data_IF_765729477393
#
_entry.id   IF_765729477393
#
_cell.length_a   1.000
_cell.length_b   1.000
_cell.length_c   1.000
_cell.angle_alpha   90.00
_cell.angle_beta   90.00
_cell.angle_gamma   90.00
#
_symmetry.space_group_name_H-M   'P 1'
#
loop_
_entity.id
_entity.type
_entity.pdbx_description
1 polymer ?
#
# COMPACT_ATOMS: atom_id res chain seq x y z
N UNK A 1 -0.24 -29.45 31.74
CA UNK A 1 -0.39 -28.08 31.09
C UNK A 1 -1.97 -27.98 30.73
N UNK A 2 -2.45 -27.00 30.33
CA UNK A 2 -3.68 -26.54 30.18
C UNK A 2 -3.62 -26.96 28.32
N UNK A 3 -4.86 -27.59 27.98
CA UNK A 3 -4.41 -28.10 26.70
C UNK A 3 -4.87 -26.66 25.48
N UNK A 4 -4.91 -25.91 25.88
CA UNK A 4 -4.63 -24.48 24.86
C UNK A 4 -3.20 -24.00 24.97
N UNK A 5 -2.13 -24.23 25.92
CA UNK A 5 -0.83 -23.94 26.00
C UNK A 5 -0.24 -24.85 24.90
N UNK A 6 -1.01 -26.40 25.22
CA UNK A 6 0.00 -27.38 24.29
C UNK A 6 -0.51 -27.17 22.77
N UNK A 7 -1.82 -26.58 22.48
CA UNK A 7 -2.10 -26.76 21.33
C UNK A 7 -1.45 -25.20 20.82
N UNK A 8 -0.70 -23.93 21.11
CA UNK A 8 -0.32 -22.81 21.01
C UNK A 8 1.02 -23.16 20.91
N UNK A 9 1.66 -23.52 21.61
CA UNK A 9 3.41 -24.39 21.11
C UNK A 9 3.54 -24.77 20.25
N UNK A 10 2.61 -26.26 20.27
CA UNK A 10 2.62 -26.64 18.45
C UNK A 10 2.42 -25.73 17.50
N UNK A 11 1.66 -24.71 17.14
CA UNK A 11 1.27 -23.58 16.49
C UNK A 11 2.76 -23.13 15.84
N UNK A 12 3.05 -22.39 17.07
CA UNK A 12 4.32 -21.58 17.00
C UNK A 12 5.64 -22.72 16.68
N UNK A 13 5.73 -23.58 17.04
CA UNK A 13 6.75 -24.26 16.66
C UNK A 13 6.50 -24.96 15.19
N UNK A 14 5.49 -24.84 14.51
CA UNK A 14 5.33 -25.15 13.12
C UNK A 14 5.47 -23.98 12.15
N UNK A 15 5.20 -22.79 12.91
CA UNK A 15 5.59 -21.83 12.41
C UNK A 15 7.06 -21.16 12.45
N UNK A 16 7.79 -21.64 13.43
CA UNK A 16 9.19 -21.42 13.55
C UNK A 16 10.08 -22.23 13.24
N UNK A 17 9.52 -23.40 12.40
CA UNK A 17 10.29 -24.54 11.30
C UNK A 17 10.10 -23.66 10.28
N UNK A 18 9.22 -23.38 9.59
CA UNK A 18 9.39 -22.44 7.78
C UNK A 18 9.74 -20.73 8.26
N UNK A 19 9.82 -20.38 9.49
CA UNK A 19 10.60 -18.67 8.94
C UNK A 19 11.18 -18.57 10.48
N UNK A 20 12.57 -17.66 10.10
CA UNK A 20 13.38 -17.60 10.90
C UNK A 20 12.67 -16.09 11.90
N UNK A 21 12.53 -16.89 13.15
CA UNK A 21 11.87 -15.20 14.15
C UNK A 21 12.60 -15.36 15.21
N UNK A 22 13.47 -13.91 16.06
CA UNK A 22 13.59 -13.55 17.04
C UNK A 22 13.12 -14.02 18.30
N UNK A 23 13.46 -14.24 19.06
CA UNK A 23 13.34 -14.95 20.90
C UNK A 23 11.68 -13.86 20.67
N UNK A 24 12.11 -12.82 20.91
CA UNK A 24 11.06 -11.65 21.10
C UNK A 24 9.94 -11.98 20.22
N UNK A 25 9.89 -12.20 18.83
CA UNK A 25 8.84 -12.60 18.23
C UNK A 25 7.88 -13.66 18.49
N UNK A 26 8.88 -14.80 18.38
CA UNK A 26 7.89 -16.29 19.26
C UNK A 26 7.35 -15.65 20.87
N UNK A 27 7.90 -15.23 21.51
CA UNK A 27 7.15 -14.95 22.96
C UNK A 27 5.73 -13.73 22.30
N UNK A 28 6.06 -13.31 21.59
CA UNK A 28 4.77 -12.19 20.92
C UNK A 28 3.81 -13.27 20.38
N UNK A 29 4.11 -13.83 19.69
CA UNK A 29 3.09 -15.16 18.88
C UNK A 29 2.56 -16.12 19.37
N UNK A 30 3.34 -16.75 20.53
CA UNK A 30 3.00 -17.42 21.70
C UNK A 30 1.72 -17.23 22.47
N UNK A 31 1.41 -15.33 22.89
CA UNK A 31 0.69 -14.56 23.65
C UNK A 31 -0.21 -14.55 22.51
N UNK A 32 -0.80 -14.19 21.40
CA UNK A 32 -1.39 -13.52 20.73
C UNK A 32 -2.45 -15.12 20.20
N UNK A 33 -1.63 -16.18 19.76
CA UNK A 33 -2.14 -17.56 19.78
C UNK A 33 -3.15 -17.72 21.05
N UNK A 34 -2.42 -18.00 21.90
CA UNK A 34 -2.89 -18.48 22.96
C UNK A 34 -4.62 -17.50 23.24
N UNK A 35 -4.39 -16.36 23.56
CA UNK A 35 -5.19 -15.02 23.11
C UNK A 35 -6.54 -15.09 22.63
N UNK A 36 -6.04 -15.67 21.33
CA UNK A 36 -6.72 -16.28 20.04
C UNK A 36 -7.45 -17.77 20.34
N UNK A 37 -7.08 -18.18 20.89
CA UNK A 37 -7.39 -19.79 21.41
C UNK A 37 -8.42 -19.33 22.55
N UNK A 38 -8.30 -18.84 23.28
CA UNK A 38 -8.91 -18.59 24.19
C UNK A 38 -10.50 -18.11 24.94
N UNK A 39 -10.30 -16.81 23.52
CA UNK A 39 -11.27 -16.56 22.96
C UNK A 39 -12.45 -17.23 22.43
N UNK A 40 -11.50 -17.96 21.32
CA UNK A 40 -12.76 -18.87 20.79
C UNK A 40 -13.15 -20.31 21.42
N UNK A 41 -12.50 -20.51 22.55
CA UNK A 41 -12.96 -21.66 23.55
C UNK A 41 -14.00 -20.77 24.47
N UNK A 42 -13.58 -19.50 24.67
CA UNK A 42 -14.94 -18.89 25.39
C UNK A 42 -16.11 -18.34 24.48
N UNK A 43 -15.87 -18.53 23.35
CA UNK A 43 -17.32 -18.43 22.39
C UNK A 43 -17.54 -16.62 21.77
N UNK A 44 -16.28 -16.09 22.16
CA UNK A 44 -16.11 -14.19 22.31
C UNK A 44 -15.44 -14.62 20.90
N UNK A 45 -16.04 -13.94 20.10
CA UNK A 45 -15.83 -13.48 18.53
C UNK A 45 -14.21 -13.00 19.13
N UNK A 46 -13.25 -13.31 18.49
CA UNK A 46 -12.42 -12.39 18.51
C UNK A 46 -12.54 -11.44 17.46
N UNK A 47 -12.55 -10.07 18.38
CA UNK A 47 -12.65 -8.95 17.63
C UNK A 47 -11.49 -8.83 16.35
N UNK A 48 -12.14 -8.88 15.17
CA UNK A 48 -11.73 -8.60 14.19
C UNK A 48 -10.75 -7.43 14.59
N UNK A 49 -9.59 -7.96 14.62
CA UNK A 49 -8.48 -6.63 14.56
C UNK A 49 -8.97 -5.48 13.68
N UNK A 50 -9.72 -4.61 14.18
CA UNK A 50 -9.70 -3.45 13.56
C UNK A 50 -8.79 -3.00 12.72
N UNK A 51 -8.78 -2.93 11.77
CA UNK A 51 -7.74 -2.18 10.26
C UNK A 51 -6.72 -1.51 11.04
N UNK A 52 -5.48 -1.83 11.35
CA UNK A 52 -4.38 -1.10 12.43
C UNK A 52 -4.51 -0.03 11.18
N UNK A 53 -4.75 1.44 11.48
CA UNK A 53 -5.34 2.28 10.76
C UNK A 53 -4.19 2.31 9.84
N UNK A 54 -3.57 2.13 8.65
CA UNK A 54 -2.55 1.63 7.92
C UNK A 54 -1.67 2.60 8.31
N UNK A 55 -0.86 3.52 9.19
CA UNK A 55 -0.23 4.32 9.26
C UNK A 55 0.58 4.44 7.74
N UNK A 56 0.38 5.75 7.42
CA UNK A 56 1.19 5.38 6.17
C UNK A 56 2.33 5.41 5.89
N UNK A 57 3.06 4.40 5.59
CA UNK A 57 4.72 4.12 5.96
C UNK A 57 5.35 5.67 5.03
N UNK A 58 4.91 6.43 4.66
CA UNK A 58 5.48 7.82 4.29
C UNK A 58 4.20 8.61 4.71
N UNK A 59 4.56 10.24 5.49
CA UNK A 59 3.96 11.41 5.43
C UNK A 59 3.85 11.69 3.86
N UNK A 60 2.07 12.26 3.35
CA UNK A 60 1.97 13.06 2.15
C UNK A 60 2.72 13.68 1.32
N UNK A 61 3.36 14.61 2.57
CA UNK A 61 4.33 15.60 2.27
C UNK A 61 5.80 15.05 1.15
N UNK A 62 6.24 13.94 2.18
CA UNK A 62 7.14 12.78 1.81
C UNK A 62 7.08 11.77 0.57
N UNK A 63 5.86 11.59 0.82
CA UNK A 63 5.31 10.64 -0.83
C UNK A 63 5.47 11.55 -2.31
N UNK A 64 5.64 12.42 -2.33
CA UNK A 64 5.74 13.56 -3.65
C UNK A 64 7.05 14.30 -3.21
N UNK A 65 7.95 13.24 -3.72
CA UNK A 65 9.19 14.38 -4.12
C UNK A 65 9.98 14.85 -5.41
N UNK A 66 11.20 15.34 -5.69
CA UNK A 66 11.12 15.98 -7.10
C UNK A 66 11.63 14.82 -7.97
N UNK A 67 12.36 14.14 -7.63
CA UNK A 67 12.81 12.88 -8.89
C UNK A 67 12.12 11.88 -8.46
N UNK A 68 11.80 11.15 -7.10
CA UNK A 68 11.05 10.36 -6.89
C UNK A 68 9.41 10.33 -5.87
N UNK A 69 8.89 9.40 -6.11
CA UNK A 69 7.39 8.90 -5.94
C UNK A 69 7.44 8.24 -4.83
N UNK A 70 7.45 7.86 -3.34
CA UNK A 70 7.61 6.95 -2.89
C UNK A 70 5.17 6.49 -2.42
N UNK A 71 5.41 4.80 -2.26
CA UNK A 71 4.32 4.50 -2.48
C UNK A 71 4.23 4.56 -0.58
N UNK A 72 2.68 4.95 -0.10
CA UNK A 72 2.16 5.09 1.19
C UNK A 72 2.08 3.47 1.26
N UNK A 73 1.69 2.66 0.94
CA UNK A 73 1.39 0.82 1.56
C UNK A 73 2.59 0.56 1.86
N UNK A 74 3.63 0.41 0.55
CA UNK A 74 5.06 -0.21 1.22
C UNK A 74 6.42 0.74 1.03
N UNK A 75 6.38 1.64 1.30
CA UNK A 75 7.25 2.66 1.24
C UNK A 75 8.47 2.81 0.60
N UNK A 76 8.25 2.33 -0.94
CA UNK A 76 9.00 1.64 -2.04
C UNK A 76 9.15 2.84 -3.22
N UNK A 77 10.43 3.89 -3.30
CA UNK A 77 10.42 4.56 -4.36
C UNK A 77 10.88 4.34 -5.44
N UNK A 78 9.87 5.18 -6.36
CA UNK A 78 9.72 4.94 -8.25
C UNK A 78 9.63 6.22 -8.79
N UNK A 79 9.43 6.54 -10.09
CA UNK A 79 9.29 7.61 -10.85
C UNK A 79 7.90 7.64 -11.26
N UNK A 80 6.99 6.87 -11.00
CA UNK A 80 5.54 6.69 -11.85
C UNK A 80 5.20 5.60 -10.50
N UNK A 81 3.91 6.08 -10.20
CA UNK A 81 3.32 5.16 -9.37
C UNK A 81 2.22 3.94 -9.41
N UNK A 82 1.89 4.73 -10.46
CA UNK A 82 0.40 4.15 -11.22
C UNK A 82 0.31 2.80 -11.75
N UNK A 83 2.07 2.67 -12.24
CA UNK A 83 2.38 1.11 -12.52
C UNK A 83 2.07 0.12 -11.46
N UNK A 84 2.82 0.57 -10.78
CA UNK A 84 3.20 -0.08 -9.24
C UNK A 84 2.08 -0.65 -8.57
N UNK A 85 1.06 0.31 -8.65
CA UNK A 85 -0.58 0.16 -7.55
C UNK A 85 -1.22 -1.19 -8.36
N UNK A 86 -1.21 -1.48 -9.71
CA UNK A 86 -2.07 -2.10 -10.54
C UNK A 86 -1.06 -3.23 -10.24
N UNK A 87 0.71 -3.46 -10.21
CA UNK A 87 1.13 -4.79 -10.87
C UNK A 87 1.05 -5.67 -9.05
N UNK A 88 1.68 -4.34 -7.63
CA UNK A 88 1.93 -4.76 -6.19
C UNK A 88 0.66 -4.84 -5.72
N UNK A 89 -0.15 -4.03 -5.99
CA UNK A 89 -1.26 -3.62 -4.83
C UNK A 89 -2.51 -4.02 -5.31
N UNK A 90 -2.31 -4.63 -6.49
CA UNK A 90 -3.96 -4.70 -7.89
C UNK A 90 -4.55 -3.85 -7.30
N UNK A 91 -4.31 -2.63 -7.30
CA UNK A 91 -5.28 -1.04 -7.18
C UNK A 91 -5.39 -0.51 -8.32
N UNK A 92 -6.74 0.14 -8.64
CA UNK A 92 -6.26 1.26 -9.38
C UNK A 92 -6.29 2.38 -9.08
N UNK A 93 -5.38 3.18 -9.47
CA UNK A 93 -5.38 4.83 -9.17
C UNK A 93 -6.31 5.88 -8.41
N UNK A 94 -7.44 5.39 -8.68
CA UNK A 94 -8.34 6.05 -7.70
C UNK A 94 -9.43 5.86 -6.92
N UNK A 95 -9.17 4.31 -6.47
CA UNK A 95 -9.05 3.40 -5.36
C UNK A 95 -7.77 4.10 -4.21
N UNK A 96 -6.62 4.28 -4.88
CA UNK A 96 -5.62 4.50 -3.63
C UNK A 96 -5.79 6.15 -3.91
N UNK A 97 -6.33 6.89 -4.21
CA UNK A 97 -6.57 8.37 -4.08
C UNK A 97 -7.69 8.05 -3.09
N UNK A 98 -8.48 7.31 -2.83
CA UNK A 98 -9.56 7.20 -1.94
C UNK A 98 -9.12 6.85 -0.57
N UNK A 99 -8.43 5.75 -0.78
CA UNK A 99 -7.70 5.38 0.41
C UNK A 99 -6.55 6.66 1.54
N UNK A 100 -6.36 7.22 0.64
CA UNK A 100 -5.40 8.56 1.66
C UNK A 100 -4.92 9.64 1.27
N UNK A 101 -6.70 10.16 0.51
CA UNK A 101 -7.12 11.24 0.91
C UNK A 101 -6.55 12.68 0.20
N UNK A 102 -6.18 11.70 -1.28
CA UNK A 102 -5.27 12.53 -2.20
C UNK A 102 -6.05 13.46 -3.23
N UNK A 103 -6.11 14.61 -3.52
CA UNK A 103 -6.71 15.71 -4.19
C UNK A 103 -6.40 14.82 -5.72
N UNK A 104 -7.25 14.58 -6.32
CA UNK A 104 -7.31 14.51 -7.95
C UNK A 104 -6.39 15.35 -8.65
N UNK A 105 -5.73 16.18 -8.47
CA UNK A 105 -5.28 17.44 -9.27
C UNK A 105 -3.49 16.78 -9.12
N UNK A 106 -3.41 16.14 -7.58
CA UNK A 106 -2.02 15.84 -7.38
C UNK A 106 -1.30 14.50 -8.33
N UNK A 107 -0.17 14.83 -9.27
CA UNK A 107 0.26 14.14 -10.29
C UNK A 107 0.79 12.56 -9.09
N UNK A 108 0.45 11.68 -9.47
CA UNK A 108 1.37 10.11 -9.27
C UNK A 108 2.36 10.01 -9.55
N UNK A 109 3.30 10.73 -9.83
CA UNK A 109 4.62 10.82 -10.65
C UNK A 109 5.52 11.45 -10.02
N UNK A 110 6.71 11.33 -10.28
CA UNK A 110 7.72 12.31 -9.70
C UNK A 110 7.59 13.48 -10.91
N UNK A 111 7.47 15.26 -9.56
CA UNK A 111 7.52 16.37 -10.43
C UNK A 111 8.52 16.11 -11.77
N UNK A 112 9.67 15.80 -11.31
CA UNK A 112 10.56 15.94 -12.94
C UNK A 112 10.41 15.05 -14.15
N UNK A 113 9.61 13.83 -13.73
CA UNK A 113 9.20 13.37 -14.45
C UNK A 113 7.97 13.95 -15.62
N UNK A 114 7.19 14.26 -15.21
CA UNK A 114 6.01 14.66 -15.23
C UNK A 114 5.99 16.28 -15.98
N UNK A 115 6.93 17.08 -15.41
CA UNK A 115 7.82 18.14 -16.27
C UNK A 115 8.42 18.03 -17.98
N UNK A 116 8.85 16.83 -17.44
CA UNK A 116 9.84 16.11 -18.75
C UNK A 116 8.75 15.52 -19.94
N UNK A 117 7.39 14.84 -19.38
CA UNK A 117 6.89 14.56 -20.27
C UNK A 117 5.97 15.70 -20.64
N UNK A 118 5.28 16.54 -20.30
CA UNK A 118 4.57 18.18 -20.69
C UNK A 118 5.83 18.82 -21.58
N UNK A 119 6.99 18.86 -21.59
CA UNK A 119 7.77 19.46 -22.33
C UNK A 119 7.79 18.44 -23.72
N UNK A 120 8.20 17.29 -23.55
CA UNK A 120 7.95 16.67 -25.01
C UNK A 120 6.92 16.77 -25.79
N UNK A 121 5.69 16.30 -24.86
CA UNK A 121 4.25 16.76 -25.55
C UNK A 121 4.10 18.26 -26.38
N UNK A 122 4.99 19.42 -25.37
CA UNK A 122 5.01 20.52 -26.85
C UNK A 122 5.38 20.79 -27.60
N UNK A 123 6.67 20.35 -27.47
CA UNK A 123 7.80 19.85 -28.75
C UNK A 123 7.19 18.96 -29.31
N UNK A 124 6.64 18.27 -29.54
CA UNK A 124 5.77 17.38 -30.26
C UNK A 124 4.40 17.68 -30.85
N UNK A 125 4.01 19.39 -30.69
CA UNK A 125 2.99 19.89 -31.28
C UNK A 125 1.50 19.42 -30.86
N UNK A 126 1.72 18.65 -30.12
CA UNK A 126 0.32 17.98 -29.52
C UNK A 126 -0.80 18.93 -28.99
N UNK A 127 -0.45 19.62 -28.63
CA UNK A 127 -1.52 20.92 -28.19
C UNK A 127 -2.08 21.23 -29.25
N UNK A 128 -1.43 21.91 -30.47
CA UNK A 128 -2.00 22.17 -32.10
C UNK A 128 -2.79 21.13 -32.43
N UNK A 129 -2.24 20.08 -32.37
CA UNK A 129 -2.86 18.74 -33.09
C UNK A 129 -4.45 18.88 -32.03
N UNK A 130 -4.55 18.67 -30.66
CA UNK A 130 -5.72 18.59 -29.97
C UNK A 130 -6.47 19.85 -30.31
N UNK A 131 -5.89 20.97 -30.64
CA UNK A 131 -7.14 21.97 -30.72
C UNK A 131 -7.36 22.00 -32.15
N UNK A 132 -6.81 21.54 -33.12
CA UNK A 132 -7.52 21.43 -34.64
C UNK A 132 -8.63 19.93 -34.65
N UNK A 133 -8.05 19.21 -34.06
CA UNK A 133 -9.04 17.94 -33.28
C UNK A 133 -10.25 18.56 -33.13
N UNK A 134 -10.52 19.38 -32.07
CA UNK A 134 -11.41 20.14 -31.31
C UNK A 134 -12.86 20.76 -32.55
N UNK A 135 -11.52 21.75 -33.04
CA UNK A 135 -12.19 22.44 -33.74
C UNK A 135 -13.13 22.02 -34.98
N UNK A 136 -12.52 20.43 -35.60
CA UNK A 136 -12.70 19.62 -36.54
C UNK A 136 -14.24 18.92 -35.92
N UNK A 137 -14.12 18.87 -34.98
CA UNK A 137 -15.32 17.89 -34.09
C UNK A 137 -16.73 19.08 -33.75
N UNK A 138 -16.66 20.32 -33.74
CA UNK A 138 -17.48 21.60 -33.84
C UNK A 138 -17.97 21.82 -35.16
N UNK A 139 -17.20 21.77 -36.20
CA UNK A 139 -17.88 21.49 -37.34
C UNK A 139 -18.81 20.69 -37.74
#
# INVERSE_FOLDING_TARGET
>A
MSKLLEMAVEIVSAHASTTTMSKEDLVAELAEIHTALKAMENGEQVAEQQDQEQQPAVSMKKAFGKDKVYCMICGKGMTTLGRHLRMVHGITPAEYRKQFDIPRTQPLAAKAYSEQRKKMAIERGLGEKLAQARAAKKK
#
